data_IF_198429626393
#
_entry.id   IF_198429626393
#
_cell.length_a   1.000
_cell.length_b   1.000
_cell.length_c   1.000
_cell.angle_alpha   90.00
_cell.angle_beta   90.00
_cell.angle_gamma   90.00
#
_symmetry.space_group_name_H-M   'P 1'
#
loop_
_entity.id
_entity.type
_entity.pdbx_description
1 polymer ?
#
# COMPACT_ATOMS: atom_id res chain seq x y z
N UNK A 1 22.36 1.39 5.84
CA UNK A 1 21.45 1.46 6.67
C UNK A 1 20.34 0.69 6.44
N UNK A 2 19.44 0.84 7.93
CA UNK A 2 18.05 -0.28 7.83
C UNK A 2 16.79 0.48 7.03
N UNK A 3 16.44 -0.58 6.21
CA UNK A 3 15.61 -0.34 5.16
C UNK A 3 14.27 -0.58 5.92
N UNK A 4 12.70 0.73 5.49
CA UNK A 4 11.91 0.49 6.33
C UNK A 4 10.97 -0.03 5.25
N UNK A 5 10.57 -1.27 5.59
CA UNK A 5 9.43 -2.36 5.05
C UNK A 5 8.12 -1.78 4.77
N UNK A 6 7.71 -1.39 3.43
CA UNK A 6 6.89 -0.97 3.50
C UNK A 6 5.58 -1.94 3.07
N UNK A 7 4.60 -2.28 3.42
CA UNK A 7 3.05 -2.55 2.73
C UNK A 7 2.48 -1.92 1.67
N UNK A 8 2.00 -2.14 0.64
CA UNK A 8 1.20 -1.49 -0.14
C UNK A 8 -0.49 -1.90 -1.09
N UNK A 9 -1.28 -1.16 0.10
CA UNK A 9 -2.38 -1.38 -0.29
C UNK A 9 -3.56 -0.90 -0.75
N UNK A 10 -4.03 -0.89 -1.87
CA UNK A 10 -4.76 -0.21 -2.84
C UNK A 10 -6.01 -1.47 -3.83
N UNK A 11 -7.58 -1.44 -3.79
CA UNK A 11 -7.96 -1.93 -4.73
C UNK A 11 -7.69 -1.83 -5.99
N UNK A 12 -7.61 -0.93 -6.54
CA UNK A 12 -7.10 -0.52 -7.77
C UNK A 12 -5.49 -1.35 -8.22
N UNK A 13 -5.45 -2.10 -9.21
CA UNK A 13 -4.22 -2.65 -9.20
C UNK A 13 -3.22 -1.65 -10.15
N UNK A 14 -3.62 -0.74 -10.86
CA UNK A 14 -2.72 0.33 -11.39
C UNK A 14 -1.70 1.19 -10.48
N UNK A 15 -3.27 1.99 -9.32
CA UNK A 15 -2.68 2.47 -8.42
C UNK A 15 -1.44 2.03 -7.28
N UNK A 16 -1.79 0.54 -6.72
CA UNK A 16 -1.02 -0.48 -6.48
C UNK A 16 0.44 -0.19 -6.68
N UNK A 17 0.82 -0.43 -8.12
CA UNK A 17 1.67 -1.16 -9.18
C UNK A 17 2.45 0.78 -9.12
N UNK A 18 1.87 1.30 -9.30
CA UNK A 18 2.54 2.38 -9.64
C UNK A 18 3.02 3.03 -7.95
N UNK A 19 2.41 3.35 -7.08
CA UNK A 19 2.66 3.33 -5.84
C UNK A 19 3.98 2.61 -5.10
N UNK A 20 3.91 1.40 -5.14
CA UNK A 20 4.90 0.07 -5.17
C UNK A 20 6.43 0.73 -5.75
N UNK A 21 6.06 0.73 -7.05
CA UNK A 21 7.31 1.62 -8.09
C UNK A 21 7.90 2.56 -7.59
N UNK A 22 7.13 4.00 -6.97
CA UNK A 22 7.32 5.05 -6.63
C UNK A 22 8.53 4.71 -5.37
N UNK A 23 8.09 4.25 -4.32
CA UNK A 23 8.21 3.47 -3.07
C UNK A 23 9.69 3.36 -3.14
N UNK A 24 9.60 2.06 -3.67
CA UNK A 24 11.01 1.20 -4.07
C UNK A 24 12.17 2.00 -4.57
N UNK A 25 11.79 2.75 -5.66
CA UNK A 25 12.72 4.08 -5.72
C UNK A 25 13.33 5.46 -4.69
N UNK A 26 12.76 5.50 -3.86
CA UNK A 26 12.69 5.89 -2.51
C UNK A 26 14.10 5.48 -1.59
N UNK A 27 15.22 6.32 -0.88
CA UNK A 27 16.46 5.75 -0.46
C UNK A 27 15.52 5.47 0.98
N UNK A 28 15.76 4.18 1.57
CA UNK A 28 15.54 4.07 2.56
C UNK A 28 14.13 3.31 3.14
N UNK A 29 13.59 3.24 1.82
CA UNK A 29 12.16 2.33 1.60
C UNK A 29 12.37 1.26 0.98
N UNK A 30 11.45 -0.20 1.40
CA UNK A 30 11.92 -0.97 1.06
C UNK A 30 10.43 -2.29 0.40
N UNK A 31 9.65 -2.11 -0.83
CA UNK A 31 8.32 -3.00 -0.93
C UNK A 31 8.41 -4.26 -0.07
N UNK A 32 8.07 -4.67 0.82
CA UNK A 32 7.44 -5.84 0.68
C UNK A 32 6.61 -6.61 0.37
N UNK A 33 5.72 -6.07 -0.12
CA UNK A 33 4.12 -6.56 -0.52
C UNK A 33 3.55 -5.79 -1.00
N UNK A 34 2.41 -6.14 -2.10
CA UNK A 34 1.53 -5.41 -2.53
C UNK A 34 -0.14 -6.52 -2.30
N UNK A 35 -1.12 -5.62 -1.41
CA UNK A 35 -2.70 -6.19 -1.43
C UNK A 35 -3.53 -5.69 -1.81
N UNK A 36 -4.32 -6.29 -2.60
CA UNK A 36 -5.98 -5.38 -2.88
C UNK A 36 -6.38 -5.04 -1.59
N UNK A 37 -6.98 -3.75 -1.28
CA UNK A 37 -7.50 -3.19 0.05
C UNK A 37 -8.74 -3.53 0.06
N UNK A 38 -9.67 -4.48 -0.28
CA UNK A 38 -11.63 -4.34 0.56
C UNK A 38 -11.20 -4.35 1.63
N UNK A 39 -12.18 -3.91 2.21
CA UNK A 39 -12.66 -4.03 3.24
C UNK A 39 -13.10 -4.79 4.76
N UNK A 40 -13.57 -5.54 3.80
CA UNK A 40 -13.10 -7.39 4.27
C UNK A 40 -12.30 -8.00 4.67
N UNK A 41 -11.02 -7.72 3.67
CA UNK A 41 -9.69 -8.64 3.89
C UNK A 41 -8.68 -7.68 4.93
N UNK A 42 -8.96 -9.14 5.54
CA UNK A 42 -7.58 -9.00 6.96
C UNK A 42 -6.36 -8.89 6.04
N UNK A 43 -5.25 -7.65 6.37
CA UNK A 43 -4.08 -7.42 5.87
C UNK A 43 -3.14 -8.13 6.58
N UNK A 44 -2.59 -8.99 5.42
CA UNK A 44 -1.32 -9.96 5.76
C UNK A 44 -0.01 -9.77 6.66
N UNK A 45 -0.51 -9.08 7.56
CA UNK A 45 0.67 -8.40 8.56
C UNK A 45 1.52 -9.29 8.92
N UNK A 46 1.42 -10.36 9.19
CA UNK A 46 2.10 -11.71 9.60
C UNK A 46 3.43 -11.80 8.91
N UNK A 47 2.56 -11.97 7.45
CA UNK A 47 3.38 -12.49 6.36
C UNK A 47 4.36 -11.69 5.60
N UNK A 48 3.88 -10.20 5.91
CA UNK A 48 5.15 -9.36 5.30
C UNK A 48 5.97 -8.53 6.26
N UNK A 49 5.35 -8.91 7.56
CA UNK A 49 5.87 -8.10 9.11
C UNK A 49 6.12 -6.32 8.09
N UNK A 50 5.15 -5.36 7.77
CA UNK A 50 5.83 -4.44 7.67
C UNK A 50 6.11 -3.21 8.46
N UNK A 51 6.72 -2.35 8.50
CA UNK A 51 6.94 -1.34 9.62
C UNK A 51 5.67 -0.33 8.83
N UNK A 52 5.15 -0.39 8.06
CA UNK A 52 4.86 0.91 7.16
C UNK A 52 3.64 0.01 6.54
N UNK A 53 2.28 0.72 6.81
CA UNK A 53 1.49 0.68 5.46
C UNK A 53 0.80 1.93 4.87
N UNK A 54 0.62 1.42 3.42
CA UNK A 54 0.18 3.03 2.84
C UNK A 54 -0.98 2.52 2.18
N UNK A 55 -2.00 2.42 2.61
CA UNK A 55 -3.39 2.88 2.08
C UNK A 55 -3.85 3.62 1.47
N UNK A 56 -4.42 3.16 0.10
CA UNK A 56 -5.27 4.07 -0.89
C UNK A 56 -6.58 3.91 -0.64
N UNK A 57 -6.95 4.90 -0.18
CA UNK A 57 -8.84 5.01 0.08
C UNK A 57 -9.32 5.56 -0.83
N UNK A 58 -10.38 5.18 -1.77
CA UNK A 58 -11.06 5.57 -2.61
C UNK A 58 -11.22 7.01 -2.25
N UNK A 59 -11.27 7.86 -3.40
CA UNK A 59 -11.76 9.37 -2.77
C UNK A 59 -13.16 9.61 -2.63
N UNK A 60 -14.27 10.18 -1.71
CA UNK A 60 -15.27 10.44 -1.79
C UNK A 60 -15.60 11.36 -2.98
N UNK A 61 -16.55 10.45 -3.51
CA UNK A 61 -17.27 11.26 -4.78
C UNK A 61 -18.35 12.46 -4.07
N UNK A 62 -18.24 14.08 -4.01
CA UNK A 62 -19.37 14.80 -3.29
C UNK A 62 -20.39 14.30 -3.77
N UNK A 63 -21.55 14.00 -2.75
CA UNK A 63 -22.37 13.82 -3.28
C UNK A 63 -23.29 15.01 -3.95
N UNK A 64 -23.74 14.71 -5.32
CA UNK A 64 -24.55 15.46 -5.92
C UNK A 64 -25.72 16.14 -5.00
N UNK A 65 -25.51 16.98 -4.43
CA UNK A 65 -27.07 17.74 -3.54
C UNK A 65 -27.47 18.63 -4.93
#
# INVERSE_FOLDING_TARGET
>A
MTELPVLVVSLDRLSRAGLASVLDQQPGLTVVGQVPGDEESFLPADIYDPDVIVWVIPGARPSAG
#
